data_IF_584835351402
#
_entry.id   IF_584835351402
#
_cell.length_a   1.000
_cell.length_b   1.000
_cell.length_c   1.000
_cell.angle_alpha   90.00
_cell.angle_beta   90.00
_cell.angle_gamma   90.00
#
_symmetry.space_group_name_H-M   'P 1'
#
loop_
_entity.id
_entity.type
_entity.pdbx_description
1 polymer ?
#
# COMPACT_ATOMS: atom_id res chain seq x y z
N UNK A 1 -11.17 -11.66 -2.73
CA UNK A 1 -9.66 -12.69 -2.35
C UNK A 1 -9.85 -12.62 -0.43
N UNK A 2 -8.94 -13.37 0.06
CA UNK A 2 -8.81 -13.39 1.75
C UNK A 2 -7.75 -11.68 1.80
N UNK A 3 -7.79 -11.56 2.98
CA UNK A 3 -6.78 -10.50 3.60
C UNK A 3 -5.18 -10.52 3.67
N UNK A 4 -4.85 -11.62 3.81
CA UNK A 4 -3.58 -12.30 3.36
C UNK A 4 -2.99 -12.28 1.94
N UNK A 5 -4.14 -12.66 0.87
CA UNK A 5 -3.71 -12.51 -0.13
C UNK A 5 -3.76 -11.09 -0.65
N UNK A 6 -4.59 -10.19 0.27
CA UNK A 6 -4.39 -8.74 -0.08
C UNK A 6 -3.11 -7.97 0.54
N UNK A 7 -2.62 -8.86 1.77
CA UNK A 7 -1.28 -8.32 2.16
C UNK A 7 -0.20 -8.20 1.28
N UNK A 8 -0.53 -9.66 0.88
CA UNK A 8 1.33 -9.94 -0.11
C UNK A 8 1.26 -9.36 -1.15
N UNK A 9 -0.12 -8.76 -1.82
CA UNK A 9 -0.24 -7.98 -3.22
C UNK A 9 0.22 -6.43 -2.80
N UNK A 10 -0.20 -6.04 -1.39
CA UNK A 10 0.03 -4.70 -0.93
C UNK A 10 1.87 -4.64 -0.94
N UNK A 11 2.16 -5.32 -0.47
CA UNK A 11 3.42 -5.36 0.04
C UNK A 11 4.13 -5.69 -1.36
N UNK A 12 3.67 -6.48 -2.55
CA UNK A 12 4.57 -6.37 -3.64
C UNK A 12 4.66 -4.92 -4.25
N UNK A 13 3.51 -4.43 -4.03
CA UNK A 13 3.29 -3.24 -5.16
C UNK A 13 4.17 -2.12 -3.84
N UNK A 14 4.07 -1.81 -2.40
CA UNK A 14 5.25 -1.20 -1.51
C UNK A 14 6.53 -1.54 -2.10
N UNK A 15 7.23 -3.12 -2.60
CA UNK A 15 8.46 -2.70 -2.85
C UNK A 15 8.89 -2.45 -4.23
N UNK A 16 7.71 -2.69 -5.19
CA UNK A 16 7.85 -1.97 -6.18
C UNK A 16 7.89 -0.76 -6.28
N UNK A 17 6.93 0.38 -5.52
CA UNK A 17 6.83 1.88 -5.70
C UNK A 17 8.09 2.14 -4.77
N UNK A 18 8.61 1.86 -3.86
CA UNK A 18 9.14 2.46 -2.70
C UNK A 18 10.93 1.61 -2.91
N UNK A 19 11.41 1.13 -3.93
CA UNK A 19 12.15 0.13 -4.27
C UNK A 19 12.97 -0.17 -3.16
N UNK A 20 12.14 -0.83 -2.47
CA UNK A 20 12.56 -1.74 -1.06
C UNK A 20 12.51 -3.56 -1.74
N UNK A 21 13.31 -4.26 -0.83
CA UNK A 21 13.19 -5.66 -0.58
C UNK A 21 11.51 -6.06 0.05
N UNK A 22 10.44 -6.44 -0.63
CA UNK A 22 9.43 -6.92 -0.01
C UNK A 22 9.40 -8.08 1.04
N UNK A 23 10.66 -8.96 1.61
CA UNK A 23 11.05 -9.54 2.69
C UNK A 23 11.19 -8.59 4.02
N UNK A 24 11.47 -6.90 3.93
CA UNK A 24 11.51 -5.89 4.48
C UNK A 24 10.15 -5.39 4.80
N UNK A 25 9.02 -5.52 3.86
CA UNK A 25 8.02 -4.85 4.54
C UNK A 25 6.84 -6.21 5.11
N UNK A 26 6.55 -5.54 6.14
CA UNK A 26 5.13 -6.52 6.99
C UNK A 26 3.96 -5.44 7.35
N UNK A 27 2.90 -6.11 7.75
CA UNK A 27 1.85 -5.41 7.95
C UNK A 27 1.99 -4.19 9.06
N UNK A 28 3.04 -3.99 9.78
CA UNK A 28 3.38 -3.03 10.99
C UNK A 28 4.21 -2.23 10.09
N UNK A 29 4.85 -2.52 8.93
CA UNK A 29 5.82 -1.33 8.76
C UNK A 29 5.35 -0.08 8.52
N UNK A 30 5.95 0.79 8.72
CA UNK A 30 5.07 2.61 9.14
C UNK A 30 5.69 2.93 7.31
N UNK A 31 4.78 3.34 6.79
CA UNK A 31 5.06 4.24 5.12
C UNK A 31 6.10 5.18 5.09
N UNK A 32 5.41 6.12 6.09
CA UNK A 32 6.26 7.65 5.84
C UNK A 32 7.76 7.73 6.37
N UNK A 33 7.66 6.53 7.32
CA UNK A 33 9.21 6.57 8.23
C UNK A 33 10.01 5.69 8.25
N UNK A 34 9.69 4.46 7.82
CA UNK A 34 10.48 3.51 6.96
C UNK A 34 9.99 2.99 5.30
N UNK A 35 9.07 3.48 4.71
CA UNK A 35 9.46 3.55 2.97
C UNK A 35 9.50 4.49 2.39
N UNK A 36 8.87 5.66 2.48
CA UNK A 36 9.19 7.19 1.92
C UNK A 36 8.10 7.86 1.82
N UNK A 37 8.19 9.58 1.60
CA UNK A 37 7.13 10.13 1.66
C UNK A 37 6.80 11.20 0.40
N UNK A 38 8.01 10.52 -0.93
CA UNK A 38 8.08 11.37 -1.95
C UNK A 38 6.61 10.93 -2.52
N UNK A 39 5.52 12.12 -3.55
CA UNK A 39 4.75 11.96 -3.99
C UNK A 39 4.67 10.81 -5.24
N UNK A 40 5.51 11.39 -6.03
CA UNK A 40 5.66 10.44 -6.97
C UNK A 40 5.69 8.11 -6.38
N UNK A 41 6.12 8.37 -5.31
CA UNK A 41 5.92 6.91 -4.79
C UNK A 41 4.84 6.63 -4.48
N UNK A 42 4.12 7.02 -3.44
CA UNK A 42 2.75 7.51 -2.80
C UNK A 42 1.48 7.58 -4.72
N UNK A 43 1.77 7.79 -5.44
CA UNK A 43 1.09 7.78 -6.64
C UNK A 43 1.22 6.89 -7.31
N UNK A 44 2.10 6.39 -7.29
CA UNK A 44 2.74 4.88 -8.29
C UNK A 44 1.95 3.74 -7.37
N UNK A 45 1.83 3.59 -5.63
CA UNK A 45 1.16 2.87 -4.90
C UNK A 45 0.02 2.87 -4.99
N UNK A 46 -0.63 4.11 -5.25
CA UNK A 46 -1.83 4.03 -5.14
C UNK A 46 -2.69 3.69 -6.94
N UNK A 47 -1.72 3.80 -7.29
CA UNK A 47 -2.09 3.95 -8.90
C UNK A 47 -2.19 1.91 -9.12
N UNK A 48 -1.20 1.19 -8.88
CA UNK A 48 -0.99 -0.25 -8.54
C UNK A 48 -1.86 -0.61 -7.84
N UNK A 49 -2.41 -0.33 -6.72
CA UNK A 49 -3.70 -1.07 -5.96
C UNK A 49 -5.11 -0.92 -6.84
N UNK A 50 -5.61 0.63 -7.25
CA UNK A 50 -6.52 1.05 -7.73
C UNK A 50 -6.77 0.01 -8.98
N UNK A 51 -5.51 -0.25 -9.81
CA UNK A 51 -5.74 -1.27 -10.81
C UNK A 51 -6.11 -2.87 -10.63
N UNK A 52 -5.80 -3.08 -9.76
CA UNK A 52 -5.45 -4.69 -9.43
C UNK A 52 -6.76 -4.81 -8.57
N UNK A 53 -7.19 -3.76 -7.76
CA UNK A 53 -8.31 -4.25 -6.91
C UNK A 53 -9.75 -3.53 -7.02
N UNK A 54 -10.13 -2.63 -8.19
CA UNK A 54 -10.95 -2.27 -8.86
C UNK A 54 -11.45 -0.59 -7.84
N UNK A 55 -10.50 -0.52 -6.96
CA UNK A 55 -11.17 0.58 -6.05
C UNK A 55 -10.65 1.98 -5.95
N UNK A 56 -11.05 2.96 -5.20
CA UNK A 56 -10.47 4.22 -5.70
C UNK A 56 -10.23 4.71 -4.00
N UNK A 57 -8.60 5.23 -4.16
CA UNK A 57 -7.53 5.44 -3.06
C UNK A 57 -7.50 7.12 -3.49
N UNK A 58 -8.10 7.86 -2.81
CA UNK A 58 -7.26 9.54 -2.98
C UNK A 58 -6.14 10.09 -2.32
N UNK A 59 -5.81 10.79 -3.28
CA UNK A 59 -4.27 10.46 -3.06
C UNK A 59 -4.23 11.47 -1.30
N UNK A 60 -4.75 12.16 -1.00
CA UNK A 60 -5.32 12.82 -0.03
C UNK A 60 -5.49 12.47 1.54
N UNK A 61 -6.23 10.77 1.00
CA UNK A 61 -5.96 9.94 1.99
C UNK A 61 -5.16 8.96 2.39
N UNK A 62 -4.83 8.35 1.18
CA UNK A 62 -3.49 7.73 0.94
C UNK A 62 -2.45 8.49 2.39
N UNK A 63 -1.91 9.56 2.39
CA UNK A 63 -1.23 10.19 2.91
C UNK A 63 -1.15 10.20 4.16
N UNK A 64 -2.91 9.59 4.83
CA UNK A 64 -3.06 9.10 6.38
C UNK A 64 -2.75 7.87 6.99
N UNK A 65 -2.75 7.07 5.71
CA UNK A 65 -2.07 5.74 6.40
C UNK A 65 -0.77 5.51 6.79
N UNK A 66 -0.90 5.25 8.41
CA UNK A 66 -0.15 5.14 9.00
C UNK A 66 0.94 3.59 8.23
N UNK A 67 0.34 2.40 8.56
CA UNK A 67 0.85 1.11 8.35
C UNK A 67 0.39 0.36 6.37
N UNK A 68 1.14 -0.46 6.23
CA UNK A 68 0.48 -1.55 5.40
C UNK A 68 -0.66 -2.21 5.63
N UNK A 69 -1.09 -2.19 6.97
CA UNK A 69 -1.71 -2.61 7.57
C UNK A 69 -3.64 -1.84 6.96
N UNK A 70 -3.07 -0.69 7.41
CA UNK A 70 -4.08 0.23 7.34
C UNK A 70 -4.40 0.05 5.57
N UNK A 71 -3.51 0.37 5.02
CA UNK A 71 -3.86 -0.05 3.44
C UNK A 71 -4.75 -1.20 3.48
N UNK A 72 -4.14 -2.14 3.39
CA UNK A 72 -5.27 -3.58 3.58
C UNK A 72 -6.43 -3.40 3.97
N UNK A 73 -6.35 -3.58 5.02
CA UNK A 73 -7.92 -3.43 5.63
C UNK A 73 -8.54 -2.01 5.01
N UNK A 74 -8.40 -0.98 4.58
CA UNK A 74 -8.98 0.08 3.62
C UNK A 74 -9.19 -0.84 1.95
N UNK A 75 -8.37 -1.64 1.72
CA UNK A 75 -8.63 -2.32 0.29
C UNK A 75 -9.37 -3.35 0.67
N UNK A 76 -9.87 -3.84 1.47
CA UNK A 76 -10.91 -5.27 1.86
C UNK A 76 -12.22 -4.26 2.32
N UNK A 77 -11.84 -3.47 2.92
CA UNK A 77 -13.74 -2.48 2.85
C UNK A 77 -14.28 -2.23 2.08
N UNK A 78 -13.48 -1.48 1.00
CA UNK A 78 -14.15 -1.26 -0.66
C UNK A 78 -14.09 -1.73 -1.54
N UNK A 79 -13.74 -3.25 -1.66
CA UNK A 79 -13.79 -4.51 -2.10
C UNK A 79 -15.36 -4.97 -2.11
#
# INVERSE_FOLDING_TARGET
>A
MTREEVLAKIIEFAAMAFKKDSAEIKEDTDIANELGVASNQRVAMSASIENEFDVMIPVARFGKFATIGDLVDFVMDEM
#
